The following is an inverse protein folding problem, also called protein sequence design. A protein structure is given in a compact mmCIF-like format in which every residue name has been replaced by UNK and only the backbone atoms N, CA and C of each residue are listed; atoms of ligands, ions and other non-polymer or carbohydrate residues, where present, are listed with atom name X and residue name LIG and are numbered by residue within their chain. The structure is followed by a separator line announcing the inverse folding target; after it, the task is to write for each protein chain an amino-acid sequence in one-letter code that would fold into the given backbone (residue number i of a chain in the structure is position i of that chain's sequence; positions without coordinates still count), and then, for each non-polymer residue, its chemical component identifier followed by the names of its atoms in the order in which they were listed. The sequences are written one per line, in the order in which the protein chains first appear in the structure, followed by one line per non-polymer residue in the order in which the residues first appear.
data_IF_111918245581
#
_entry.id   IF_111918245581
#
_cell.length_a   1.000
_cell.length_b   1.000
_cell.length_c   1.000
_cell.angle_alpha   90.00
_cell.angle_beta   90.00
_cell.angle_gamma   90.00
#
_symmetry.space_group_name_H-M   'P 1'
#
loop_
_entity.id
_entity.type
_entity.pdbx_description
1 polymer ?
#
# COMPACT_ATOMS: atom_id res chain seq x y z
N UNK A 1 26.62 -32.11 1.12
CA UNK A 1 26.16 -31.15 0.82
C UNK A 1 25.02 -30.89 0.08
N UNK A 2 23.67 -30.85 0.87
CA UNK A 2 22.64 -30.23 0.51
C UNK A 2 21.98 -28.60 0.37
N UNK A 3 22.58 -28.42 -1.28
CA UNK A 3 22.02 -27.19 -1.38
C UNK A 3 20.67 -26.61 -0.92
N UNK A 4 20.75 -25.81 -0.53
CA UNK A 4 19.42 -25.41 0.38
C UNK A 4 18.53 -24.68 -1.50
N UNK A 5 17.12 -25.04 -0.95
CA UNK A 5 15.81 -24.96 -2.27
C UNK A 5 16.26 -23.68 -3.09
N UNK A 6 17.06 -22.60 -2.72
CA UNK A 6 17.07 -21.85 -3.07
C UNK A 6 18.32 -21.11 -4.16
N UNK A 7 19.16 -22.14 -3.95
CA UNK A 7 20.27 -22.08 -4.98
C UNK A 7 19.24 -23.04 -6.37
N UNK A 8 18.64 -23.28 -6.45
CA UNK A 8 17.73 -24.40 -7.86
C UNK A 8 16.64 -23.37 -8.45
N UNK A 9 16.59 -22.68 -7.55
CA UNK A 9 15.42 -21.60 -8.21
C UNK A 9 15.56 -20.47 -8.40
N UNK A 10 17.05 -19.78 -8.28
CA UNK A 10 17.42 -18.88 -8.98
C UNK A 10 17.56 -19.02 -10.39
N UNK A 11 18.26 -19.73 -10.84
CA UNK A 11 19.06 -20.62 -12.08
C UNK A 11 17.96 -20.53 -13.10
N UNK A 12 16.62 -21.51 -13.02
CA UNK A 12 15.79 -21.39 -13.93
C UNK A 12 15.26 -20.25 -13.90
N UNK A 13 14.80 -18.91 -13.30
CA UNK A 13 14.20 -17.87 -13.15
C UNK A 13 15.39 -16.95 -14.23
N UNK A 14 16.70 -16.84 -14.02
CA UNK A 14 17.39 -16.58 -14.64
C UNK A 14 17.82 -17.20 -16.31
N UNK A 15 17.29 -18.61 -16.35
CA UNK A 15 17.58 -19.05 -17.59
C UNK A 15 16.64 -18.44 -18.57
N UNK A 16 15.29 -18.16 -18.30
CA UNK A 16 14.18 -17.74 -18.99
C UNK A 16 14.28 -16.22 -19.27
N UNK A 17 14.97 -15.46 -18.02
CA UNK A 17 15.36 -14.31 -18.25
C UNK A 17 16.63 -14.24 -19.57
N UNK A 18 17.65 -14.81 -19.66
CA UNK A 18 18.36 -14.74 -20.47
C UNK A 18 18.10 -15.15 -21.75
N UNK A 19 17.06 -16.21 -22.10
CA UNK A 19 16.63 -16.11 -23.37
C UNK A 19 14.46 -14.95 -23.81
N UNK A 20 15.22 -13.95 -22.75
CA UNK A 20 14.24 -13.16 -23.03
C UNK A 20 12.29 -14.02 -22.92
N UNK A 21 12.02 -15.10 -22.42
CA UNK A 21 10.97 -15.78 -22.23
C UNK A 21 10.56 -15.22 -20.66
N UNK A 22 10.18 -14.17 -20.83
CA UNK A 22 9.98 -13.01 -18.97
C UNK A 22 8.56 -13.85 -18.63
N UNK A 23 7.68 -14.36 -19.91
CA UNK A 23 6.29 -14.43 -19.15
C UNK A 23 6.66 -16.14 -18.45
N UNK A 24 7.32 -17.10 -18.41
CA UNK A 24 7.69 -18.25 -18.08
C UNK A 24 8.64 -18.07 -17.11
N UNK A 25 9.45 -17.05 -16.92
CA UNK A 25 10.05 -16.85 -15.52
C UNK A 25 9.19 -16.26 -14.71
N UNK A 26 8.12 -14.84 -15.04
CA UNK A 26 7.40 -15.15 -13.92
C UNK A 26 6.28 -16.29 -13.27
N UNK A 27 6.14 -16.79 -14.25
CA UNK A 27 5.13 -18.18 -14.01
C UNK A 27 5.99 -18.96 -12.65
N UNK A 28 7.66 -19.50 -13.08
CA UNK A 28 7.96 -19.70 -12.19
C UNK A 28 8.30 -19.44 -10.83
N UNK A 29 8.48 -17.88 -10.89
CA UNK A 29 8.35 -17.13 -10.08
C UNK A 29 7.34 -17.20 -8.77
N UNK A 30 6.13 -17.04 -9.38
CA UNK A 30 4.74 -17.23 -9.04
C UNK A 30 4.48 -18.36 -8.14
N UNK A 31 5.60 -19.62 -8.19
CA UNK A 31 5.45 -21.31 -7.68
C UNK A 31 6.29 -21.14 -6.53
N UNK A 32 7.69 -19.59 -6.86
CA UNK A 32 8.76 -19.32 -5.58
C UNK A 32 7.74 -18.64 -4.90
N UNK A 33 6.52 -17.78 -5.23
CA UNK A 33 6.03 -16.77 -4.09
C UNK A 33 4.93 -17.23 -2.94
N UNK A 34 4.75 -18.42 -3.77
CA UNK A 34 3.63 -19.31 -3.38
C UNK A 34 4.42 -20.27 -2.29
N UNK A 35 5.59 -20.92 -2.20
CA UNK A 35 6.00 -21.49 -1.57
C UNK A 35 7.02 -21.08 -0.54
N UNK A 36 7.56 -21.63 0.48
CA UNK A 36 8.32 -21.12 1.40
C UNK A 36 10.29 -21.11 1.45
N UNK A 37 10.16 -21.42 0.32
CA UNK A 37 11.62 -21.66 -0.51
C UNK A 37 12.29 -20.21 -0.45
N UNK A 38 11.49 -19.05 -0.77
CA UNK A 38 12.25 -17.84 -0.76
C UNK A 38 11.49 -17.08 0.31
N UNK A 39 12.49 -16.23 0.54
CA UNK A 39 11.86 -15.38 2.11
C UNK A 39 10.90 -14.23 1.80
N UNK A 40 10.48 -13.69 2.58
CA UNK A 40 9.60 -12.63 1.75
C UNK A 40 10.57 -11.16 1.46
N UNK A 41 11.44 -10.91 2.26
CA UNK A 41 12.12 -9.74 1.75
C UNK A 41 12.60 -9.94 0.66
N UNK A 42 13.02 -11.23 -0.02
CA UNK A 42 13.52 -11.41 -1.49
C UNK A 42 12.16 -11.29 -2.42
N UNK A 43 10.96 -12.01 -2.25
CA UNK A 43 10.01 -11.92 -2.88
C UNK A 43 9.45 -10.18 -2.78
N UNK A 44 9.28 -9.54 -1.94
CA UNK A 44 9.29 -7.94 -2.04
C UNK A 44 10.18 -7.43 -3.10
N UNK A 45 11.09 -7.38 -2.63
CA UNK A 45 12.59 -7.06 -3.50
C UNK A 45 12.34 -7.21 -4.48
N UNK A 46 12.31 -8.41 -5.17
CA UNK A 46 11.97 -8.95 -6.48
C UNK A 46 10.78 -8.35 -7.00
N UNK A 47 9.57 -7.97 -6.25
CA UNK A 47 8.40 -7.56 -6.88
C UNK A 47 9.05 -6.22 -7.38
N UNK A 48 9.23 -5.29 -5.90
CA UNK A 48 9.48 -3.62 -6.27
C UNK A 48 10.54 -3.46 -7.91
N UNK A 49 11.44 -4.56 -8.02
CA UNK A 49 12.69 -4.54 -9.45
C UNK A 49 11.53 -4.30 -10.53
N UNK A 50 10.52 -5.93 -10.47
CA UNK A 50 10.00 -5.79 -12.12
C UNK A 50 8.78 -4.65 -12.12
N UNK A 51 8.32 -4.07 -11.21
CA UNK A 51 7.31 -3.26 -11.24
C UNK A 51 7.60 -1.86 -11.46
N UNK A 52 9.45 -1.34 -11.14
CA UNK A 52 9.74 -0.26 -11.43
C UNK A 52 9.60 0.14 -12.43
N UNK A 53 9.91 -0.86 -14.06
CA UNK A 53 9.48 -0.74 -15.25
C UNK A 53 8.34 -0.84 -15.94
N UNK A 54 7.72 0.81 -16.65
CA UNK A 54 6.40 0.77 -16.34
C UNK A 54 5.70 -0.07 -17.77
N UNK A 55 6.63 -0.44 -18.64
CA UNK A 55 6.88 -1.07 -20.01
C UNK A 55 6.85 -2.63 -19.55
N UNK A 56 7.47 -3.08 -18.72
CA UNK A 56 7.78 -4.15 -18.25
C UNK A 56 6.43 -4.58 -17.57
N UNK A 57 6.13 -3.91 -16.58
CA UNK A 57 4.63 -3.88 -16.31
C UNK A 57 3.42 -3.86 -16.53
N UNK A 58 3.11 -3.08 -17.89
CA UNK A 58 2.22 -3.07 -18.83
C UNK A 58 2.37 -4.41 -19.75
N UNK A 59 3.54 -4.39 -19.63
CA UNK A 59 3.18 -5.89 -21.05
C UNK A 59 3.22 -6.91 -20.01
N UNK A 60 3.42 -7.11 -18.77
CA UNK A 60 3.51 -8.51 -18.12
C UNK A 60 2.29 -8.20 -17.13
N UNK A 61 1.47 -7.56 -17.33
CA UNK A 61 -0.15 -7.10 -16.45
C UNK A 61 0.02 -7.97 -15.31
N UNK A 62 -0.52 -9.40 -16.42
CA UNK A 62 -1.28 -10.52 -15.67
C UNK A 62 0.04 -11.19 -15.09
N UNK A 63 0.62 -11.70 -15.38
CA UNK A 63 1.70 -12.32 -14.32
C UNK A 63 2.20 -11.64 -13.25
N UNK A 64 2.20 -10.08 -13.61
CA UNK A 64 2.41 -9.46 -11.90
C UNK A 64 1.07 -9.19 -11.13
N UNK A 65 -0.27 -9.39 -11.94
CA UNK A 65 -0.97 -9.61 -10.86
C UNK A 65 -1.25 -10.78 -10.00
N UNK A 66 -0.49 -12.05 -10.90
CA UNK A 66 -0.94 -12.89 -9.92
C UNK A 66 0.33 -13.45 -9.04
N UNK A 67 1.43 -12.74 -9.24
CA UNK A 67 2.66 -12.60 -8.23
C UNK A 67 1.72 -11.62 -7.04
N UNK A 68 1.16 -10.77 -7.42
CA UNK A 68 0.79 -9.78 -6.11
C UNK A 68 -0.09 -10.50 -5.57
N UNK A 69 -1.26 -11.37 -5.94
CA UNK A 69 -2.40 -11.68 -5.42
C UNK A 69 -1.70 -12.97 -4.81
N UNK A 70 -0.49 -13.39 -5.19
CA UNK A 70 -0.20 -14.40 -4.60
C UNK A 70 0.30 -14.10 -3.13
N UNK A 71 0.98 -13.54 -2.83
CA UNK A 71 1.54 -12.37 -1.76
C UNK A 71 0.50 -12.05 -1.04
N UNK A 72 -0.64 -11.37 -1.53
CA UNK A 72 -1.47 -11.22 -0.74
C UNK A 72 -2.33 -12.25 0.22
N UNK A 73 -2.57 -13.41 -1.06
CA UNK A 73 -3.23 -14.76 -0.15
C UNK A 73 -2.06 -15.32 0.81
N UNK A 74 -1.38 -15.41 0.70
CA UNK A 74 0.10 -16.09 1.40
C UNK A 74 0.36 -15.74 2.92
N UNK A 75 0.44 -14.17 2.58
CA UNK A 75 0.76 -13.31 3.95
C UNK A 75 -0.32 -11.71 4.01
N UNK A 76 -1.37 -12.86 4.34
CA UNK A 76 -2.62 -11.55 4.04
C UNK A 76 -2.44 -10.15 5.32
N UNK A 77 -1.61 -10.51 6.70
CA UNK A 77 -1.73 -9.17 7.31
C UNK A 77 -0.36 -8.66 7.30
N UNK A 78 0.83 -9.10 6.53
CA UNK A 78 1.68 -8.79 6.74
C UNK A 78 1.79 -7.41 6.21
N UNK A 79 1.94 -5.78 7.14
CA UNK A 79 2.05 -4.05 6.37
C UNK A 79 2.23 -4.41 4.84
N UNK A 80 3.45 -4.74 5.21
CA UNK A 80 4.13 -4.45 3.57
C UNK A 80 3.85 -5.16 2.21
N UNK A 81 2.83 -6.25 2.51
CA UNK A 81 2.30 -7.28 1.60
C UNK A 81 1.21 -6.39 1.09
N UNK A 82 0.39 -5.89 2.49
CA UNK A 82 -0.89 -5.06 2.52
C UNK A 82 -0.77 -3.72 1.28
N UNK A 83 0.62 -3.12 1.79
CA UNK A 83 0.59 -2.20 0.82
C UNK A 83 1.27 -2.43 -0.41
N UNK A 84 1.97 -3.37 -0.69
CA UNK A 84 2.28 -3.97 -2.02
C UNK A 84 1.23 -3.94 -3.16
N UNK A 85 0.11 -4.69 -2.17
CA UNK A 85 -1.23 -5.29 -2.96
C UNK A 85 -1.98 -4.11 -3.35
N UNK A 86 -2.56 -3.38 -1.94
CA UNK A 86 -3.20 -2.08 -2.71
C UNK A 86 -2.55 -1.31 -3.22
N UNK A 87 -1.21 -0.96 -3.04
CA UNK A 87 -0.37 0.18 -4.14
C UNK A 87 -1.19 -0.59 -6.02
N UNK A 88 -0.33 -1.71 -5.91
CA UNK A 88 -0.81 -2.30 -6.92
C UNK A 88 -2.18 -2.45 -7.41
N UNK A 89 -3.15 -2.29 -7.06
CA UNK A 89 -4.63 -1.94 -7.43
C UNK A 89 -4.75 -0.83 -7.49
N UNK A 90 -4.25 0.41 -7.05
CA UNK A 90 -4.32 1.49 -7.42
C UNK A 90 -3.56 2.12 -8.74
N UNK A 91 -2.16 1.19 -8.99
CA UNK A 91 -1.23 1.63 -9.99
C UNK A 91 -2.05 1.27 -11.62
N UNK A 92 -2.91 -0.31 -11.25
CA UNK A 92 -3.85 -0.66 -12.38
C UNK A 92 -5.20 0.01 -12.87
N UNK A 93 -5.63 1.23 -11.53
CA UNK A 93 -6.91 1.53 -11.88
C UNK A 93 -7.86 0.76 -11.32
N UNK A 94 -7.76 -0.06 -10.57
CA UNK A 94 -8.94 -0.81 -9.45
C UNK A 94 -8.89 -0.24 -8.44
N UNK A 95 -9.28 1.05 -8.40
CA UNK A 95 -9.61 1.82 -6.85
C UNK A 95 -10.75 1.43 -6.16
N UNK A 96 -11.67 0.68 -6.52
CA UNK A 96 -12.70 -0.04 -5.92
C UNK A 96 -12.34 -0.94 -5.04
N UNK A 97 -11.63 -1.81 -5.30
CA UNK A 97 -11.03 -2.95 -5.16
C UNK A 97 -9.85 -2.85 -3.96
N UNK A 98 -9.43 -1.38 -4.55
CA UNK A 98 -8.12 -1.39 -3.66
C UNK A 98 -8.90 -0.68 -2.07
N UNK A 99 -10.01 0.23 -2.41
CA UNK A 99 -10.60 0.65 -1.39
C UNK A 99 -11.25 -0.58 -0.16
N UNK A 100 -12.45 -1.11 -0.83
CA UNK A 100 -12.27 -2.84 -0.41
C UNK A 100 -11.41 -3.60 0.19
N UNK A 101 -10.33 -3.56 -0.21
CA UNK A 101 -8.93 -4.05 0.46
C UNK A 101 -8.54 -3.76 1.61
N UNK A 102 -8.43 -2.29 1.56
CA UNK A 102 -7.70 -1.64 2.71
C UNK A 102 -8.60 -1.35 3.78
N UNK A 103 -9.99 -1.44 3.19
CA UNK A 103 -11.01 -1.19 4.46
C UNK A 103 -11.13 -2.44 5.43
N UNK A 104 -10.98 -4.07 4.57
CA UNK A 104 -10.75 -4.99 5.17
C UNK A 104 -9.56 -5.16 6.32
N UNK A 105 -8.49 -4.40 6.26
CA UNK A 105 -7.42 -4.31 7.23
C UNK A 105 -7.57 -2.77 7.99
N UNK A 106 -8.30 -2.48 8.34
CA UNK A 106 -8.67 -0.95 9.07
C UNK A 106 -8.70 -1.78 10.73
N UNK A 107 -9.11 -3.28 10.96
CA UNK A 107 -9.20 -3.70 12.51
C UNK A 107 -8.09 -4.31 12.82
N UNK A 108 -6.91 -4.25 11.49
CA UNK A 108 -5.81 -5.50 12.03
C UNK A 108 -5.02 -4.61 12.75
N UNK A 109 -4.17 -5.30 14.09
CA UNK A 109 -3.61 -5.05 15.13
C UNK A 109 -1.85 -5.12 14.77
N UNK A 110 -1.64 -4.48 15.15
CA UNK A 110 -2.00 -3.27 15.43
C UNK A 110 -2.49 -2.23 14.59
N UNK A 111 -3.27 -1.18 14.92
CA UNK A 111 -3.63 -0.49 14.15
C UNK A 111 -2.84 0.43 13.09
N UNK A 112 -3.08 0.73 11.88
CA UNK A 112 -2.50 1.55 11.00
C UNK A 112 -2.45 2.82 10.28
N UNK A 113 -1.88 3.71 10.63
CA UNK A 113 -2.16 4.77 9.93
C UNK A 113 -2.45 5.27 8.39
N UNK A 114 -1.29 4.65 8.05
CA UNK A 114 -1.18 4.48 6.33
C UNK A 114 -2.67 3.86 5.89
N UNK A 115 -3.03 2.60 6.08
CA UNK A 115 -4.52 1.85 5.95
C UNK A 115 -5.35 2.97 5.73
N UNK A 116 -5.71 3.75 6.85
CA UNK A 116 -6.55 4.84 6.84
C UNK A 116 -6.66 5.76 5.96
N UNK A 117 -5.28 6.33 5.91
CA UNK A 117 -4.89 7.32 4.51
C UNK A 117 -5.25 7.13 3.08
N UNK A 118 -4.97 5.58 3.20
CA UNK A 118 -5.36 5.28 1.45
C UNK A 118 -7.05 5.22 1.84
N UNK A 119 -7.87 5.02 2.37
CA UNK A 119 -8.79 4.70 2.52
C UNK A 119 -9.95 6.23 2.28
N UNK A 120 -9.12 7.34 2.91
CA UNK A 120 -9.63 8.50 3.18
C UNK A 120 -9.11 9.34 1.97
N UNK A 121 -8.26 8.77 0.76
CA UNK A 121 -7.32 9.60 -0.27
C UNK A 121 -8.21 9.13 -1.20
N UNK A 122 -8.82 7.70 -1.56
CA UNK A 122 -9.66 7.26 -2.33
C UNK A 122 -10.81 8.09 -2.35
N UNK A 123 -11.73 7.70 -0.99
CA UNK A 123 -12.82 8.49 -0.89
C UNK A 123 -12.97 9.81 -1.61
N UNK A 124 -11.71 10.33 -1.00
CA UNK A 124 -11.59 12.20 -1.32
C UNK A 124 -11.73 11.77 -2.69
N UNK A 125 -10.85 11.23 -3.73
CA UNK A 125 -10.96 11.06 -5.12
C UNK A 125 -12.20 10.64 -5.53
N UNK A 126 -13.00 9.63 -4.87
CA UNK A 126 -14.20 9.66 -5.91
C UNK A 126 -15.23 10.81 -4.89
N UNK A 127 -15.27 12.01 -4.46
CA UNK A 127 -15.72 12.68 -3.67
C UNK A 127 -16.83 12.44 -2.72
N UNK A 128 -16.56 11.58 -2.45
CA UNK A 128 -17.43 10.95 -0.98
C UNK A 128 -17.45 11.63 0.50
N UNK A 129 -17.44 13.19 0.62
CA UNK A 129 -17.53 13.76 1.84
C UNK A 129 -17.77 13.19 3.13
N UNK A 130 -18.94 12.14 3.07
CA UNK A 130 -19.56 11.60 4.35
C UNK A 130 -18.73 10.84 4.65
N UNK A 131 -18.00 9.97 3.77
CA UNK A 131 -17.05 9.06 3.95
C UNK A 131 -15.93 9.50 3.93
N UNK A 132 -15.14 10.24 3.68
CA UNK A 132 -14.02 10.72 4.08
C UNK A 132 -14.01 11.46 5.97
N UNK A 133 -15.16 11.52 5.90
CA UNK A 133 -15.57 12.66 7.70
C UNK A 133 -15.47 11.38 8.58
N UNK A 134 -16.09 10.47 7.77
CA UNK A 134 -16.24 9.10 8.91
C UNK A 134 -15.19 8.74 9.48
N UNK A 135 -14.64 8.04 8.15
CA UNK A 135 -12.99 7.50 8.33
C UNK A 135 -12.05 8.60 8.86
N UNK A 136 -12.22 9.91 8.46
CA UNK A 136 -11.36 10.95 9.34
C UNK A 136 -11.30 10.49 10.97
N UNK A 137 -12.49 10.49 11.33
CA UNK A 137 -13.26 10.82 12.54
C UNK A 137 -12.45 9.42 13.07
N UNK A 138 -12.85 8.39 12.45
CA UNK A 138 -12.18 6.97 13.06
C UNK A 138 -10.55 6.93 13.28
N UNK A 139 -10.02 7.53 12.56
CA UNK A 139 -8.62 7.43 12.20
C UNK A 139 -7.46 8.67 14.05
N UNK A 140 -9.15 9.53 13.79
CA UNK A 140 -8.29 10.37 14.92
C UNK A 140 -8.52 9.86 16.20
N UNK A 141 -9.58 8.99 16.47
CA UNK A 141 -9.59 8.34 17.94
C UNK A 141 -8.83 7.25 17.95
N UNK A 142 -7.86 6.33 16.82
CA UNK A 142 -6.72 5.79 17.39
C UNK A 142 -5.16 6.67 17.24
N UNK A 143 -5.20 7.64 16.33
CA UNK A 143 -4.19 8.53 16.30
C UNK A 143 -4.25 9.47 16.40
N UNK A 144 -4.77 10.16 17.73
CA UNK A 144 -5.12 11.46 17.97
C UNK A 144 -3.94 12.74 18.23
N UNK A 145 -2.94 12.03 17.73
CA UNK A 145 -1.92 12.99 17.72
C UNK A 145 -0.98 13.16 16.34
N UNK A 146 -1.80 12.49 15.36
CA UNK A 146 -1.81 12.53 14.15
C UNK A 146 -1.45 14.16 13.45
N UNK A 147 -0.29 15.19 12.74
CA UNK A 147 -0.45 15.71 12.57
C UNK A 147 -1.57 16.51 11.14
N UNK A 148 -1.48 14.88 10.15
CA UNK A 148 -2.25 15.24 8.95
C UNK A 148 -3.85 15.00 8.72
N UNK A 149 -4.09 14.13 10.09
CA UNK A 149 -5.66 13.96 10.34
C UNK A 149 -6.08 15.67 10.90
N UNK A 150 -5.54 15.78 11.99
CA UNK A 150 -5.54 17.43 12.19
C UNK A 150 -5.72 18.39 11.16
N UNK A 151 -4.43 18.40 10.11
CA UNK A 151 -5.01 19.36 8.99
C UNK A 151 -6.17 18.99 7.82
N UNK A 152 -6.42 18.02 7.71
CA UNK A 152 -7.45 17.07 6.93
C UNK A 152 -8.98 17.87 7.69
N UNK A 153 -8.64 17.44 9.06
CA UNK A 153 -10.11 17.80 9.22
C UNK A 153 -10.06 19.18 8.87
N UNK A 154 -9.21 20.06 9.75
CA UNK A 154 -9.07 21.48 8.95
C UNK A 154 -9.83 22.01 7.67
N UNK A 155 -9.25 21.55 7.01
CA UNK A 155 -9.72 21.94 4.87
C UNK A 155 -11.12 21.24 5.12
N UNK A 156 -11.50 20.11 5.52
CA UNK A 156 -13.05 19.88 5.10
C UNK A 156 -13.96 20.47 6.10
N UNK A 157 -13.64 21.03 7.26
CA UNK A 157 -14.54 22.16 7.84
C UNK A 157 -13.89 23.69 7.62
N UNK A 158 -12.89 23.90 6.53
CA UNK A 158 -12.88 25.28 5.55
C UNK A 158 -13.70 24.62 4.10
N UNK A 159 -13.93 23.72 3.70
CA UNK A 159 -14.46 23.84 2.67
C UNK A 159 -16.39 23.83 3.38
N UNK A 160 -16.34 23.24 4.33
CA UNK A 160 -18.38 23.12 4.62
C UNK A 160 -18.46 24.64 5.30
N UNK A 161 -17.31 26.03 5.22
CA UNK A 161 -17.43 26.93 5.43
C UNK A 161 -17.45 27.36 7.14
N UNK A 162 -16.86 25.97 8.13
CA UNK A 162 -17.03 26.28 9.25
C UNK A 162 -15.57 26.45 9.99
N UNK A 163 -15.09 27.73 9.41
CA UNK A 163 -13.86 28.61 9.97
C UNK A 163 -13.69 28.48 11.38
N UNK A 164 -14.22 28.51 12.42
CA UNK A 164 -14.21 28.56 13.63
C UNK A 164 -13.56 27.12 14.07
N UNK A 165 -14.44 26.15 13.73
CA UNK A 165 -13.97 24.85 13.95
C UNK A 165 -12.58 24.28 12.83
N UNK A 166 -12.54 24.82 11.68
CA UNK A 166 -11.11 24.28 11.15
C UNK A 166 -10.01 25.10 12.05
N UNK A 167 -10.32 26.34 12.53
CA UNK A 167 -9.01 27.12 13.12
C UNK A 167 -8.69 26.57 14.24
N UNK A 168 -9.32 25.46 14.82
CA UNK A 168 -9.07 24.80 16.42
C UNK A 168 -8.30 24.10 16.03
N UNK A 169 -8.38 23.14 14.88
CA UNK A 169 -8.07 21.97 13.62
C UNK A 169 -6.38 22.21 13.44
N UNK A 170 -6.54 23.40 12.92
CA UNK A 170 -5.12 23.78 12.32
C UNK A 170 -4.10 24.70 13.69
N UNK A 171 -4.80 25.14 14.43
CA UNK A 171 -4.12 24.96 15.67
C UNK A 171 -3.49 23.38 16.46
N UNK A 172 -4.06 22.92 16.39
CA UNK A 172 -4.00 21.22 17.35
C UNK A 172 -2.63 21.25 15.94
N UNK A 173 -2.85 21.29 14.81
CA UNK A 173 -1.71 20.74 14.26
C UNK A 173 -0.37 21.56 14.18
N UNK A 174 -0.46 22.80 14.39
CA UNK A 174 0.41 23.21 14.56
C UNK A 174 1.20 23.02 16.42
N UNK A 175 0.75 22.95 17.10
CA UNK A 175 1.03 22.45 18.56
C UNK A 175 1.74 20.53 18.35
N UNK A 176 1.20 20.04 17.72
CA UNK A 176 1.90 18.77 17.47
C UNK A 176 2.79 18.58 15.86
N UNK A 177 3.16 19.74 15.42
CA UNK A 177 4.15 19.73 14.28
C UNK A 177 5.46 19.38 15.15
N UNK A 178 6.69 18.96 14.33
CA UNK A 178 8.05 19.03 15.52
C UNK A 178 8.35 20.37 15.35
N UNK A 179 8.92 20.88 16.32
CA UNK A 179 9.57 22.49 16.18
C UNK A 179 10.71 22.65 15.42
N UNK A 180 10.84 22.15 14.33
CA UNK A 180 11.79 22.78 13.56
C UNK A 180 10.74 23.25 12.63
N UNK A 181 10.08 23.46 11.90
CA UNK A 181 8.54 23.83 11.04
C UNK A 181 8.82 25.30 11.58
N UNK A 182 8.65 26.29 12.22
CA UNK A 182 8.72 27.38 12.91
C UNK A 182 10.09 27.85 13.07
N UNK A 183 11.08 27.80 12.81
CA UNK A 183 12.32 28.49 12.52
C UNK A 183 13.17 28.81 10.73
N UNK A 184 12.13 29.24 10.35
CA UNK A 184 12.55 29.59 8.95
C UNK A 184 11.96 31.34 8.52
#
# INVERSE_FOLDING_TARGET
YAAGPQVFSVPYSEFYNERRDYASSLNYTRRLFASDEMPLDDKLAYFDRITGDRNFYSTFYLQINDLATTLAMKYPHDPRVVKLYGDHLIASGQLDDALTYYKTHLDDLPPRIDYFNMVIDIESYKQRPDSVEHYTSRAMKLFPENVDLHLRKGQMLSYAKRYDEALKFYKNSLRLAPGDSLRG
#
